data_IF_904232050480
#
_entry.id   IF_904232050480
#
_cell.length_a   1.000
_cell.length_b   1.000
_cell.length_c   1.000
_cell.angle_alpha   90.00
_cell.angle_beta   90.00
_cell.angle_gamma   90.00
#
_symmetry.space_group_name_H-M   'P 1'
#
loop_
_entity.id
_entity.type
_entity.pdbx_description
1 polymer ?
#
# COMPACT_ATOMS: atom_id res chain seq x y z
N UNK A 1 7.56 -14.38 -7.45
CA UNK A 1 8.62 -13.63 -6.83
C UNK A 1 9.25 -14.06 -5.99
N UNK A 2 10.38 -13.89 -5.33
CA UNK A 2 10.71 -14.06 -3.92
C UNK A 2 10.82 -12.96 -3.11
N UNK A 3 10.45 -13.15 -2.05
CA UNK A 3 10.56 -12.44 -0.81
C UNK A 3 11.93 -11.65 -0.06
N UNK A 4 12.45 -11.04 0.03
CA UNK A 4 13.45 -11.41 1.31
C UNK A 4 13.08 -10.04 2.21
N UNK A 5 13.43 -10.26 3.73
CA UNK A 5 13.56 -9.32 4.88
C UNK A 5 14.58 -9.29 5.31
N UNK A 6 15.38 -8.13 5.22
CA UNK A 6 16.18 -7.65 6.55
C UNK A 6 16.25 -7.11 7.26
N UNK A 7 16.80 -7.47 8.61
CA UNK A 7 17.13 -6.18 9.53
C UNK A 7 17.78 -5.16 9.29
N UNK A 8 17.83 -3.90 9.92
CA UNK A 8 18.79 -3.35 9.73
C UNK A 8 19.38 -3.36 10.85
N UNK A 9 20.72 -3.28 10.89
CA UNK A 9 21.87 -3.57 11.82
C UNK A 9 21.38 -1.95 13.14
N UNK A 10 21.50 -0.93 12.83
CA UNK A 10 21.17 0.10 13.30
C UNK A 10 19.89 0.54 13.14
N UNK A 11 19.05 0.87 14.68
CA UNK A 11 17.70 1.77 14.51
C UNK A 11 17.81 3.52 13.61
N UNK A 12 16.89 3.56 12.89
CA UNK A 12 16.62 4.72 12.34
C UNK A 12 15.20 4.89 12.52
N UNK A 13 14.43 6.24 13.17
CA UNK A 13 13.47 6.22 13.04
C UNK A 13 12.74 6.55 11.88
N UNK A 14 11.44 5.98 11.72
CA UNK A 14 10.93 5.73 10.52
C UNK A 14 10.63 7.28 10.09
N UNK A 15 9.95 7.80 10.49
CA UNK A 15 9.73 9.70 10.38
C UNK A 15 10.80 10.29 9.75
N UNK A 16 12.11 9.84 9.92
CA UNK A 16 13.42 10.42 9.97
C UNK A 16 13.63 10.27 8.18
N UNK A 17 13.43 8.45 8.00
CA UNK A 17 13.09 7.85 6.71
C UNK A 17 12.26 8.53 5.36
N UNK A 18 11.03 8.94 6.38
CA UNK A 18 10.01 9.53 5.34
C UNK A 18 10.06 10.91 4.93
N UNK A 19 10.91 11.35 6.02
CA UNK A 19 11.61 12.96 5.71
C UNK A 19 12.42 12.76 4.22
N UNK A 20 13.21 12.31 4.53
CA UNK A 20 14.15 12.15 3.23
C UNK A 20 13.39 11.70 1.99
N UNK A 21 12.50 10.76 2.30
CA UNK A 21 11.67 10.44 1.22
C UNK A 21 11.17 11.67 0.33
N UNK A 22 10.85 12.06 1.58
CA UNK A 22 10.11 13.37 1.19
C UNK A 22 10.62 14.62 -0.12
N UNK A 23 12.13 14.53 0.96
CA UNK A 23 13.03 15.98 0.23
C UNK A 23 13.55 15.19 -1.08
N UNK A 24 12.87 14.44 -1.87
CA UNK A 24 13.57 13.82 -3.18
C UNK A 24 12.36 14.52 -4.03
N UNK A 25 13.24 15.14 -4.87
CA UNK A 25 12.37 15.86 -6.27
C UNK A 25 10.77 15.11 -6.83
N UNK A 26 11.23 13.69 -6.94
CA UNK A 26 10.18 13.19 -7.64
C UNK A 26 9.24 12.23 -6.45
N UNK A 27 9.16 12.92 -5.21
CA UNK A 27 8.47 12.43 -3.99
C UNK A 27 6.77 12.13 -4.65
N UNK A 28 6.47 13.09 -5.48
CA UNK A 28 4.61 13.70 -5.84
C UNK A 28 4.72 12.00 -7.01
N UNK A 29 5.64 11.90 -7.37
CA UNK A 29 5.53 11.00 -8.87
C UNK A 29 5.83 9.41 -7.97
N UNK A 30 6.47 9.25 -7.22
CA UNK A 30 6.88 7.60 -6.32
C UNK A 30 5.44 7.14 -5.66
N UNK A 31 4.32 7.35 -5.49
CA UNK A 31 3.07 7.34 -4.95
C UNK A 31 3.36 6.48 -3.66
N UNK A 32 4.59 7.10 -2.91
CA UNK A 32 4.23 6.37 -1.70
C UNK A 32 3.43 6.59 -0.61
N UNK A 33 3.43 5.42 0.15
CA UNK A 33 2.45 5.42 0.91
C UNK A 33 3.07 5.28 2.53
N UNK A 34 2.15 5.90 3.39
CA UNK A 34 2.91 5.81 4.57
C UNK A 34 1.65 5.26 5.64
N UNK A 35 1.93 4.28 6.51
CA UNK A 35 0.76 3.39 7.65
C UNK A 35 1.72 4.04 9.18
N UNK A 36 1.31 4.78 9.50
CA UNK A 36 1.65 5.12 10.85
C UNK A 36 0.70 4.70 11.95
N UNK A 37 1.56 4.38 13.08
CA UNK A 37 0.57 3.95 14.29
C UNK A 37 1.42 5.11 15.10
N UNK A 38 0.77 5.95 15.42
CA UNK A 38 0.81 7.21 16.29
C UNK A 38 0.96 7.20 17.62
N UNK A 39 0.12 5.72 18.23
CA UNK A 39 -0.75 5.40 19.39
C UNK A 39 0.24 4.45 19.78
N UNK A 40 1.29 4.54 20.80
CA UNK A 40 2.11 3.42 20.88
C UNK A 40 1.38 2.50 22.21
N UNK A 41 0.56 1.14 21.66
CA UNK A 41 -0.26 0.73 22.48
C UNK A 41 0.11 -0.77 22.19
N UNK A 42 -1.11 -1.92 22.50
CA UNK A 42 -0.89 -2.93 21.66
C UNK A 42 -1.30 -3.05 20.25
N UNK A 43 -2.34 -2.31 19.89
CA UNK A 43 -2.63 -2.21 18.65
C UNK A 43 -1.66 -1.24 17.69
N UNK A 44 -1.07 -0.53 17.93
CA UNK A 44 0.02 0.55 17.35
C UNK A 44 1.26 0.27 17.64
N UNK A 45 1.66 -1.32 17.07
CA UNK A 45 3.20 -1.75 17.02
C UNK A 45 3.68 -1.33 16.21
N UNK A 46 3.45 -1.16 14.56
CA UNK A 46 4.09 -1.21 13.58
C UNK A 46 3.78 0.15 13.10
N UNK A 47 4.78 1.02 12.00
CA UNK A 47 4.70 1.58 11.16
C UNK A 47 5.45 1.54 9.81
N UNK A 48 4.46 1.50 8.61
CA UNK A 48 4.54 0.87 7.42
C UNK A 48 4.68 1.90 6.22
N UNK A 49 6.29 2.31 5.68
CA UNK A 49 6.03 2.63 4.72
C UNK A 49 6.36 2.33 3.53
N UNK A 50 5.63 2.06 2.45
CA UNK A 50 5.67 1.62 0.56
C UNK A 50 6.28 2.21 0.21
N UNK A 51 6.95 1.49 -0.63
CA UNK A 51 8.11 2.95 -2.04
C UNK A 51 8.65 1.53 -3.24
N UNK A 52 8.59 2.40 -4.19
CA UNK A 52 8.65 1.44 -5.29
C UNK A 52 7.72 0.66 -5.88
N UNK A 53 6.46 1.77 -5.93
CA UNK A 53 5.01 1.13 -6.48
C UNK A 53 5.32 0.52 -8.02
N UNK A 54 5.14 -0.69 -8.66
CA UNK A 54 4.73 -1.67 -9.11
C UNK A 54 3.53 -1.37 -9.84
N UNK A 55 2.39 -1.65 -8.89
CA UNK A 55 1.52 -1.30 -9.18
C UNK A 55 0.12 -0.69 -8.69
N UNK A 56 -0.62 -0.04 -9.33
CA UNK A 56 -1.53 0.65 -9.02
C UNK A 56 -3.18 0.20 -9.43
N UNK A 57 -3.94 -0.21 -8.60
CA UNK A 57 -5.12 -0.73 -9.08
C UNK A 57 -6.62 0.68 -8.45
N UNK A 58 -6.81 1.27 -9.44
CA UNK A 58 -7.60 2.09 -8.99
C UNK A 58 -9.08 2.33 -9.81
N UNK A 59 -10.01 2.55 -8.88
CA UNK A 59 -11.49 3.13 -9.08
C UNK A 59 -11.93 4.44 -9.21
N UNK A 60 -12.20 4.42 -10.21
CA UNK A 60 -12.36 6.34 -10.43
C UNK A 60 -13.34 6.37 -11.57
N UNK A 61 -14.99 7.00 -10.88
CA UNK A 61 -16.06 7.12 -11.32
C UNK A 61 -16.64 5.95 -12.02
N UNK A 62 -16.44 4.57 -11.47
CA UNK A 62 -17.19 3.21 -11.96
C UNK A 62 -16.39 2.80 -13.21
N UNK A 63 -14.78 3.47 -13.04
CA UNK A 63 -13.90 2.94 -14.33
C UNK A 63 -13.21 2.44 -13.95
N UNK A 64 -12.62 1.09 -14.24
CA UNK A 64 -11.32 0.56 -13.65
C UNK A 64 -10.19 0.70 -14.29
N UNK A 65 -8.88 1.47 -13.65
CA UNK A 65 -7.19 1.88 -13.95
C UNK A 65 -6.92 0.80 -13.47
N UNK A 66 -6.03 0.21 -14.46
CA UNK A 66 -4.48 -0.08 -13.98
C UNK A 66 -3.10 0.64 -14.33
N UNK A 67 -2.41 1.02 -13.35
CA UNK A 67 -1.47 1.67 -13.60
C UNK A 67 -1.94 2.86 -14.55
N UNK A 68 -2.88 3.97 -13.97
CA UNK A 68 -3.35 5.03 -14.83
C UNK A 68 -4.19 4.73 -16.87
N UNK A 69 -4.05 3.28 -16.81
CA UNK A 69 -4.46 3.13 -17.85
C UNK A 69 -6.10 2.38 -18.06
N UNK A 70 -7.01 3.00 -18.50
CA UNK A 70 -7.73 2.15 -18.62
C UNK A 70 -8.13 0.80 -18.74
N UNK A 71 -9.19 -0.19 -18.04
CA UNK A 71 -9.14 -1.42 -18.21
C UNK A 71 -10.60 -1.52 -18.60
N UNK A 72 -11.19 -2.50 -19.51
CA UNK A 72 -12.74 -3.22 -19.56
C UNK A 72 -13.10 -4.43 -18.09
N UNK A 73 -12.15 -4.74 -17.52
CA UNK A 73 -12.30 -5.52 -16.13
C UNK A 73 -12.72 -4.89 -15.24
N UNK A 74 -13.42 -5.59 -14.50
CA UNK A 74 -14.16 -5.27 -13.32
C UNK A 74 -12.92 -5.18 -12.04
N UNK A 75 -12.94 -4.40 -11.26
CA UNK A 75 -12.09 -3.74 -10.22
C UNK A 75 -12.20 -5.21 -9.38
N UNK A 76 -12.85 -5.78 -8.91
CA UNK A 76 -13.24 -6.58 -7.48
C UNK A 76 -12.60 -8.00 -7.98
N UNK A 77 -13.30 -8.67 -9.16
CA UNK A 77 -12.91 -9.48 -10.17
C UNK A 77 -11.03 -10.06 -10.43
N UNK A 78 -10.52 -8.23 -10.76
CA UNK A 78 -9.01 -8.31 -10.97
C UNK A 78 -8.41 -8.81 -9.79
N UNK A 79 -8.69 -7.64 -8.93
CA UNK A 79 -8.30 -7.79 -7.04
C UNK A 79 -7.91 -9.21 -7.17
N UNK A 80 -9.45 -9.86 -7.09
CA UNK A 80 -9.57 -11.08 -6.55
C UNK A 80 -8.46 -12.18 -6.95
N UNK A 81 -8.57 -12.22 -8.14
CA UNK A 81 -7.60 -13.18 -9.11
C UNK A 81 -5.92 -12.53 -8.69
N UNK A 82 -5.43 -11.39 -8.78
CA UNK A 82 -4.59 -10.82 -8.80
C UNK A 82 -3.99 -11.23 -6.90
N UNK A 83 -4.59 -10.96 -5.90
CA UNK A 83 -4.72 -11.33 -4.89
C UNK A 83 -3.81 -13.09 -4.46
N UNK A 84 -5.31 -14.04 -5.19
CA UNK A 84 -4.71 -15.27 -5.26
C UNK A 84 -3.61 -15.51 -5.86
N UNK A 85 -3.25 -15.32 -7.14
CA UNK A 85 -2.04 -15.51 -7.73
C UNK A 85 -0.77 -15.21 -7.62
N UNK A 86 -1.30 -13.70 -6.90
CA UNK A 86 0.37 -13.56 -5.83
C UNK A 86 0.26 -13.62 -4.32
N UNK A 87 -0.25 -14.59 -4.07
CA UNK A 87 -0.57 -14.88 -2.31
C UNK A 87 1.11 -15.13 -2.05
N UNK A 88 1.51 -14.38 -0.68
CA UNK A 88 2.60 -14.83 -0.47
C UNK A 88 2.34 -15.31 1.29
N UNK A 89 3.19 -16.58 1.46
CA UNK A 89 3.75 -17.18 3.07
C UNK A 89 4.38 -16.17 3.47
N UNK A 90 3.78 -15.05 4.37
CA UNK A 90 4.41 -14.54 5.48
C UNK A 90 5.34 -15.54 6.65
N UNK A 91 6.69 -15.96 6.44
CA UNK A 91 7.16 -16.45 7.60
C UNK A 91 8.16 -15.57 8.45
N UNK A 92 7.63 -14.42 8.55
CA UNK A 92 8.45 -13.29 9.29
C UNK A 92 7.25 -13.17 10.45
N UNK A 93 8.02 -12.88 11.73
CA UNK A 93 7.07 -11.80 12.76
C UNK A 93 6.53 -10.61 12.43
N UNK A 94 6.21 -10.34 11.48
CA UNK A 94 6.52 -8.82 10.60
C UNK A 94 4.75 -8.76 10.57
N UNK A 95 3.61 -7.81 10.28
CA UNK A 95 2.52 -7.05 10.10
C UNK A 95 1.94 -7.54 8.21
N UNK A 96 3.39 -7.44 7.62
CA UNK A 96 3.11 -6.70 6.19
C UNK A 96 4.59 -7.42 5.91
N UNK A 97 4.81 -8.25 4.68
CA UNK A 97 5.76 -8.50 3.87
C UNK A 97 5.67 -8.35 2.59
N UNK A 98 4.21 -8.17 2.01
CA UNK A 98 3.61 -7.95 0.91
C UNK A 98 2.56 -7.93 0.53
N UNK A 99 2.22 -7.11 -0.40
CA UNK A 99 0.55 -7.07 -0.42
C UNK A 99 0.54 -5.28 -1.02
N UNK A 100 -0.72 -5.07 -0.94
CA UNK A 100 -1.15 -3.81 -1.62
C UNK A 100 -1.57 -2.97 -0.36
N UNK A 101 -1.25 -1.62 -0.06
CA UNK A 101 -1.73 -0.88 1.10
C UNK A 101 -2.91 -0.03 0.20
N UNK A 102 -3.75 -0.04 0.74
CA UNK A 102 -5.19 0.47 0.30
C UNK A 102 -5.70 1.72 0.57
N UNK A 103 -6.37 2.67 -0.39
CA UNK A 103 -7.66 3.49 -0.07
C UNK A 103 -8.95 3.48 -0.09
N UNK A 104 -9.94 2.86 0.74
CA UNK A 104 -11.51 3.02 0.22
C UNK A 104 -12.36 4.37 0.25
N UNK A 105 -13.16 5.05 -0.14
CA UNK A 105 -13.62 6.32 -0.11
C UNK A 105 -14.73 5.95 0.13
N UNK A 106 -15.72 6.90 1.38
CA UNK A 106 -17.05 6.12 1.89
C UNK A 106 -18.17 5.88 0.83
N UNK A 107 -17.93 6.52 -0.64
CA UNK A 107 -18.97 6.33 -1.72
C UNK A 107 -18.05 4.51 -2.20
N UNK A 108 -17.35 3.86 -2.27
CA UNK A 108 -16.82 2.89 -2.96
C UNK A 108 -17.67 2.12 -1.99
N UNK A 109 -18.05 2.10 -0.18
CA UNK A 109 -18.54 0.93 0.18
C UNK A 109 -20.76 1.22 0.08
N UNK A 110 -20.59 2.42 -1.00
CA UNK A 110 -22.01 2.29 -1.13
C UNK A 110 -22.53 1.83 -2.21
N UNK A 111 -21.71 1.47 -3.17
CA UNK A 111 -22.04 0.54 -4.47
C UNK A 111 -22.72 -0.89 -4.13
N UNK A 112 -22.04 -1.33 -3.03
CA UNK A 112 -22.22 -2.93 -2.57
C UNK A 112 -23.50 -2.96 -1.78
N UNK A 113 -24.03 -1.82 -1.13
CA UNK A 113 -25.26 -1.74 -0.28
C UNK A 113 -26.36 -1.31 -0.95
N UNK A 114 -26.26 -0.82 -2.55
CA UNK A 114 -27.07 0.19 -3.39
C UNK A 114 -27.67 1.78 -2.55
N UNK A 115 -27.04 1.92 -2.29
CA UNK A 115 -27.52 3.22 -1.52
C UNK A 115 -26.97 4.49 -2.41
N UNK A 116 -28.28 5.27 -2.59
CA UNK A 116 -28.20 6.36 -3.66
C UNK A 116 -28.24 7.12 -2.67
N UNK A 117 -26.76 8.59 -3.70
CA UNK A 117 -26.32 9.75 -2.90
C UNK A 117 -27.34 10.76 -3.55
N UNK A 118 -27.92 11.83 -2.47
CA UNK A 118 -28.61 13.16 -2.51
C UNK A 118 -27.24 14.27 -2.56
N UNK A 119 -25.91 14.42 -2.70
CA UNK A 119 -25.32 14.80 -2.39
C UNK A 119 -24.19 14.97 -3.80
N UNK A 120 -23.70 16.01 -4.41
CA UNK A 120 -22.99 16.13 -5.16
C UNK A 120 -21.36 15.47 -5.11
N UNK A 121 -20.89 15.20 -5.63
CA UNK A 121 -19.39 15.15 -5.40
C UNK A 121 -18.51 16.63 -5.81
N UNK A 122 -18.33 16.76 -4.29
CA UNK A 122 -17.68 17.45 -4.12
C UNK A 122 -16.30 17.99 -4.40
N UNK A 123 -15.48 16.80 -4.21
CA UNK A 123 -13.81 16.18 -4.40
C UNK A 123 -13.74 15.30 -5.46
N UNK A 124 -13.32 15.64 -6.36
CA UNK A 124 -12.15 14.51 -7.24
C UNK A 124 -11.52 14.10 -7.15
N UNK A 125 -12.07 12.96 -6.01
CA UNK A 125 -11.27 11.68 -5.77
C UNK A 125 -11.46 10.19 -6.05
N UNK A 126 -10.77 9.71 -6.01
CA UNK A 126 -11.12 7.86 -6.84
C UNK A 126 -12.13 7.65 -5.78
N UNK A 127 -12.85 6.35 -6.19
CA UNK A 127 -13.73 5.66 -5.12
C UNK A 127 -12.41 4.54 -4.86
N UNK A 128 -11.55 4.05 -4.70
CA UNK A 128 -10.60 3.14 -4.69
C UNK A 128 -9.18 3.07 -4.85
N UNK A 129 -8.45 2.96 -4.26
CA UNK A 129 -6.63 3.15 -4.92
C UNK A 129 -6.06 1.99 -3.91
N UNK A 130 -5.55 0.75 -4.88
CA UNK A 130 -4.45 -0.33 -4.19
C UNK A 130 -3.21 0.25 -4.59
N UNK A 131 -2.27 -0.16 -3.85
CA UNK A 131 -1.23 0.24 -4.64
C UNK A 131 -0.28 -1.14 -3.77
N UNK A 132 0.46 -1.86 -5.02
CA UNK A 132 1.57 -2.86 -4.65
C UNK A 132 3.24 -2.09 -4.67
N UNK A 133 3.66 -2.57 -3.50
CA UNK A 133 5.09 -2.19 -3.40
C UNK A 133 6.18 -3.08 -3.65
N UNK A 134 6.87 -2.56 -4.56
CA UNK A 134 8.20 -3.88 -3.99
C UNK A 134 8.76 -3.72 -2.81
N UNK A 135 9.08 -2.61 -2.30
CA UNK A 135 9.84 -2.52 -0.47
C UNK A 135 9.16 -1.99 -0.24
N UNK A 136 9.07 -2.89 1.49
CA UNK A 136 7.96 -2.17 2.62
C UNK A 136 9.42 -1.80 3.92
N UNK A 137 9.24 -0.73 4.17
CA UNK A 137 10.22 -0.07 5.26
C UNK A 137 9.14 -0.06 6.34
N UNK A 138 9.43 -1.52 7.57
CA UNK A 138 8.46 -1.54 8.83
C UNK A 138 9.63 -1.36 10.01
N UNK A 139 9.08 -0.55 10.59
CA UNK A 139 9.55 -0.33 11.90
C UNK A 139 8.18 -1.29 13.29
N UNK A 140 9.51 -1.73 14.02
CA UNK A 140 8.48 -2.08 14.91
C UNK A 140 8.60 -0.97 16.20
N UNK A 141 7.91 -0.94 16.52
CA UNK A 141 7.99 0.72 17.62
C UNK A 141 8.47 0.14 18.73
N UNK A 142 7.90 -0.97 19.20
CA UNK A 142 7.93 -1.66 20.77
C UNK A 142 9.25 -1.93 21.20
N UNK A 143 10.44 -2.25 19.50
CA UNK A 143 11.56 -3.15 19.86
C UNK A 143 12.60 -2.11 19.31
N UNK A 144 12.39 -1.01 18.78
CA UNK A 144 12.98 0.14 18.20
C UNK A 144 14.22 -0.81 16.93
N UNK A 145 13.48 -1.64 16.15
CA UNK A 145 14.01 -2.03 15.00
C UNK A 145 13.23 -1.56 13.74
N UNK A 146 14.14 -1.72 12.83
CA UNK A 146 13.90 -1.32 11.31
C UNK A 146 14.00 -2.67 10.21
N UNK A 147 13.18 -3.12 9.60
CA UNK A 147 12.69 -4.41 8.86
C UNK A 147 12.59 -3.43 7.39
N UNK A 148 13.43 -4.11 6.58
CA UNK A 148 13.05 -4.06 5.29
C UNK A 148 12.76 -4.97 4.27
N UNK A 149 11.34 -5.07 4.12
CA UNK A 149 11.05 -6.52 3.17
C UNK A 149 11.35 -5.75 1.48
N UNK A 150 11.99 -6.72 0.51
CA UNK A 150 11.88 -6.43 -0.93
C UNK A 150 11.77 -7.45 -1.60
N UNK A 151 10.63 -7.20 -3.07
CA UNK A 151 10.25 -8.47 -3.19
C UNK A 151 11.16 -8.13 -5.00
N UNK A 152 12.18 -8.93 -5.37
CA UNK A 152 12.67 -8.95 -6.33
C UNK A 152 11.88 -9.61 -7.45
N UNK A 153 12.49 -9.33 -8.35
CA UNK A 153 12.13 -10.04 -10.15
C UNK A 153 13.06 -10.99 -10.31
N UNK A 154 12.95 -12.05 -10.16
CA UNK A 154 14.23 -13.29 -10.30
C UNK A 154 14.78 -12.23 -11.76
N UNK A 155 16.09 -12.14 -11.74
CA UNK A 155 16.71 -11.63 -13.07
C UNK A 155 16.81 -12.80 -13.65
N UNK A 156 16.39 -13.79 -14.88
CA UNK A 156 16.31 -14.55 -15.75
C UNK A 156 17.82 -13.56 -16.60
#
# INVERSE_FOLDING_TARGET
MGIEVKKLEKYIDIYDIFRVLMSQDNFKDNKISFLDSSLKNKYGKYSIIGINSYLELKEKNNKFYINDKLSDENFEEYLDRFLKKNKQENKYNLPLISGGIAYFSYDYGRKFENIKTRHKKDVDIPEAIIRFYRTYIIEDIEKQEIYISYQDKKRF
#
